data_IF_160531054422
#
_entry.id   IF_160531054422
#
_cell.length_a   1.000
_cell.length_b   1.000
_cell.length_c   1.000
_cell.angle_alpha   90.00
_cell.angle_beta   90.00
_cell.angle_gamma   90.00
#
_symmetry.space_group_name_H-M   'P 1'
#
loop_
_entity.id
_entity.type
_entity.pdbx_description
1 polymer ?
#
# COMPACT_ATOMS: atom_id res chain seq x y z
N UNK A 1 -29.24 9.39 -0.48
CA UNK A 1 -29.01 8.49 1.15
C UNK A 1 -27.68 7.30 0.90
N UNK A 2 -27.98 6.23 0.42
CA UNK A 2 -27.16 5.01 0.14
C UNK A 2 -25.48 5.39 -0.43
N UNK A 3 -25.99 6.27 -1.28
CA UNK A 3 -25.00 7.02 -2.56
C UNK A 3 -24.08 8.29 -1.79
N UNK A 4 -24.95 8.88 -0.58
CA UNK A 4 -24.02 10.08 -0.45
C UNK A 4 -23.02 9.66 0.49
N UNK A 5 -24.12 8.67 1.21
CA UNK A 5 -22.93 8.09 2.52
C UNK A 5 -21.57 7.70 2.28
N UNK A 6 -21.81 6.75 1.06
CA UNK A 6 -20.54 6.06 0.30
C UNK A 6 -19.63 7.13 0.06
N UNK A 7 -19.97 8.36 -0.77
CA UNK A 7 -19.11 9.35 -0.98
C UNK A 7 -18.40 10.09 -0.17
N UNK A 8 -19.00 10.44 1.05
CA UNK A 8 -19.06 10.89 2.15
C UNK A 8 -17.71 9.63 2.75
N UNK A 9 -17.61 8.86 3.12
CA UNK A 9 -16.41 7.48 3.38
C UNK A 9 -15.64 7.97 2.97
N UNK A 10 -16.01 8.00 1.63
CA UNK A 10 -14.58 7.24 0.34
C UNK A 10 -13.62 9.16 0.13
N UNK A 11 -15.33 10.17 0.23
CA UNK A 11 -13.72 11.43 0.78
C UNK A 11 -13.37 11.96 1.99
N UNK A 12 -13.44 11.09 3.08
CA UNK A 12 -12.96 11.35 4.53
C UNK A 12 -11.29 10.27 4.14
N UNK A 13 -11.70 9.01 3.42
CA UNK A 13 -10.48 7.88 3.19
C UNK A 13 -9.65 8.76 2.10
N UNK A 14 -9.99 9.53 1.26
CA UNK A 14 -8.83 10.12 0.64
C UNK A 14 -8.44 10.67 1.28
N UNK A 15 -8.77 12.06 2.00
CA UNK A 15 -8.41 12.96 2.59
C UNK A 15 -7.15 12.36 3.31
N UNK A 16 -7.68 10.90 4.49
CA UNK A 16 -6.78 10.72 5.57
C UNK A 16 -5.48 10.29 4.47
N UNK A 17 -5.40 9.38 3.25
CA UNK A 17 -4.72 8.68 2.84
C UNK A 17 -3.76 9.67 1.92
N UNK A 18 -4.23 10.50 1.82
CA UNK A 18 -3.01 11.65 1.39
C UNK A 18 -2.23 12.16 2.52
N UNK A 19 -3.28 12.57 3.63
CA UNK A 19 -2.38 12.93 4.91
C UNK A 19 -1.26 11.86 5.05
N UNK A 20 -1.54 10.80 5.25
CA UNK A 20 -0.61 9.63 5.40
C UNK A 20 0.66 9.70 4.22
N UNK A 21 -0.06 9.69 2.77
CA UNK A 21 1.12 10.37 1.44
C UNK A 21 2.06 11.04 1.93
N UNK A 22 1.89 12.65 2.32
CA UNK A 22 2.47 13.63 2.47
C UNK A 22 3.45 13.23 3.54
N UNK A 23 2.75 13.01 4.87
CA UNK A 23 3.76 12.86 6.49
C UNK A 23 5.27 11.71 6.05
N UNK A 24 4.73 10.46 5.06
CA UNK A 24 5.37 9.60 4.86
C UNK A 24 6.38 10.06 3.68
N UNK A 25 6.40 11.01 2.73
CA UNK A 25 6.93 10.87 2.01
C UNK A 25 8.41 11.42 1.69
N UNK A 26 8.14 12.51 2.93
CA UNK A 26 9.77 12.99 3.39
C UNK A 26 10.22 12.11 3.81
N UNK A 27 9.80 10.78 4.68
CA UNK A 27 10.80 9.84 4.88
C UNK A 27 11.48 8.63 4.05
N UNK A 28 10.79 8.90 2.78
CA UNK A 28 11.48 8.44 1.85
C UNK A 28 12.83 9.18 0.94
N UNK A 29 12.81 9.98 1.03
CA UNK A 29 13.90 10.82 0.79
C UNK A 29 15.05 10.39 1.88
N UNK A 30 15.18 10.49 3.60
CA UNK A 30 16.08 10.27 4.07
C UNK A 30 16.27 8.78 4.49
N UNK A 31 15.45 8.25 4.56
CA UNK A 31 15.81 7.06 5.16
C UNK A 31 16.33 5.67 3.94
N UNK A 32 17.27 6.06 2.48
CA UNK A 32 17.40 5.29 1.84
C UNK A 32 18.04 3.86 2.23
N UNK A 33 17.86 2.71 1.81
CA UNK A 33 18.25 1.04 2.22
C UNK A 33 17.84 0.82 3.16
N UNK A 34 17.16 1.65 4.22
CA UNK A 34 16.56 1.00 5.53
C UNK A 34 15.45 -0.11 5.57
N UNK A 35 15.13 -0.93 6.67
CA UNK A 35 13.60 -1.95 6.77
C UNK A 35 12.44 -1.15 6.29
N UNK A 36 12.77 0.44 6.78
CA UNK A 36 11.75 1.53 6.87
C UNK A 36 11.45 1.90 5.47
N UNK A 37 12.68 2.34 4.91
CA UNK A 37 12.36 2.23 3.34
C UNK A 37 11.34 1.31 2.36
N UNK A 38 11.32 0.68 2.66
CA UNK A 38 10.92 -0.27 2.08
C UNK A 38 9.09 -0.61 2.86
N UNK A 39 9.27 -0.75 4.05
CA UNK A 39 7.91 -0.21 4.10
C UNK A 39 7.20 1.16 4.25
N UNK A 40 7.78 1.87 3.98
CA UNK A 40 7.06 3.31 3.72
C UNK A 40 6.44 3.03 2.53
N UNK A 41 7.44 2.39 1.39
CA UNK A 41 6.88 2.63 0.14
C UNK A 41 5.74 2.11 -0.06
N UNK A 42 5.50 0.33 0.50
CA UNK A 42 4.67 -0.15 0.41
C UNK A 42 3.30 0.85 1.03
N UNK A 43 3.75 1.16 2.40
CA UNK A 43 2.58 1.69 2.70
C UNK A 43 1.74 3.24 1.76
N UNK A 44 2.63 3.79 1.03
CA UNK A 44 2.18 4.83 -0.33
C UNK A 44 1.98 4.46 -1.35
N UNK A 45 2.03 3.44 -1.99
CA UNK A 45 1.13 2.02 -2.54
C UNK A 45 -0.23 1.76 -2.39
N UNK A 46 0.14 1.29 -0.86
CA UNK A 46 -1.93 1.22 -0.73
C UNK A 46 -2.35 2.44 -0.60
N UNK A 47 -2.06 3.39 0.08
CA UNK A 47 -2.55 4.62 -0.06
C UNK A 47 -2.72 5.08 -1.02
N UNK A 48 -2.02 4.89 -2.03
CA UNK A 48 -2.39 5.38 -3.81
C UNK A 48 -3.36 4.35 -4.43
N UNK A 49 -3.44 2.88 -4.05
CA UNK A 49 -4.55 1.74 -4.13
C UNK A 49 -5.98 2.65 -4.50
N UNK A 50 -5.99 2.39 -2.81
CA UNK A 50 -7.16 2.95 -2.24
C UNK A 50 -7.77 4.18 -2.86
N UNK A 51 -6.90 5.55 -2.84
CA UNK A 51 -7.23 6.33 -3.86
C UNK A 51 -7.84 6.70 -5.06
N UNK A 52 -7.43 5.90 -5.64
CA UNK A 52 -7.48 5.16 -7.36
C UNK A 52 -8.92 4.28 -6.95
N UNK A 53 -8.80 3.70 -6.48
CA UNK A 53 -10.05 2.97 -5.84
C UNK A 53 -11.41 3.68 -5.37
N UNK A 54 -11.24 3.89 -4.55
CA UNK A 54 -12.39 5.33 -4.16
C UNK A 54 -12.88 6.24 -5.11
N UNK A 55 -11.55 6.87 -6.05
CA UNK A 55 -11.95 8.24 -6.88
C UNK A 55 -12.59 7.15 -8.42
N UNK A 56 -12.34 5.89 -8.08
CA UNK A 56 -13.23 5.01 -9.80
C UNK A 56 -14.56 4.40 -9.25
N UNK A 57 -14.85 3.99 -7.57
CA UNK A 57 -15.95 3.31 -7.57
C UNK A 57 -16.81 4.81 -6.67
N UNK A 58 -16.18 5.46 -6.16
CA UNK A 58 -17.28 6.07 -5.28
C UNK A 58 -17.38 7.13 -5.73
N UNK A 59 -16.09 8.32 -6.44
CA UNK A 59 -16.62 9.62 -6.87
C UNK A 59 -16.82 9.38 -8.43
N UNK A 60 -16.17 8.40 -9.36
CA UNK A 60 -16.77 8.35 -10.42
C UNK A 60 -18.31 8.07 -10.90
N UNK A 61 -18.87 6.96 -10.02
CA UNK A 61 -20.33 6.87 -9.35
C UNK A 61 -20.96 8.12 -9.47
N UNK A 62 -20.07 8.65 -8.59
CA UNK A 62 -20.99 10.51 -8.22
C UNK A 62 -21.40 10.80 -9.53
N UNK A 63 -19.97 11.19 -9.98
CA UNK A 63 -20.06 12.42 -11.51
C UNK A 63 -20.61 12.07 -12.79
N UNK A 64 -20.81 10.34 -12.46
CA UNK A 64 -21.55 10.17 -14.02
C UNK A 64 -22.59 9.80 -13.65
N UNK A 65 -23.53 9.50 -12.79
CA UNK A 65 -24.53 9.47 -12.04
C UNK A 65 -25.28 7.55 -13.02
N UNK A 66 -26.30 8.11 -13.45
CA UNK A 66 -26.86 7.00 -14.05
C UNK A 66 -26.06 6.77 -15.89
N UNK A 67 -25.59 8.01 -16.09
CA UNK A 67 -24.13 7.56 -17.25
C UNK A 67 -23.15 6.38 -16.87
N UNK A 68 -22.82 6.07 -15.74
CA UNK A 68 -21.72 5.21 -14.76
C UNK A 68 -21.57 3.86 -15.36
N UNK A 69 -22.69 3.34 -15.70
CA UNK A 69 -22.97 2.29 -16.02
C UNK A 69 -22.36 2.17 -17.69
N UNK A 70 -23.01 3.02 -18.40
CA UNK A 70 -21.96 3.04 -19.92
C UNK A 70 -20.94 3.77 -19.97
N UNK A 71 -20.40 4.29 -18.59
CA UNK A 71 -18.84 4.19 -19.18
C UNK A 71 -18.17 3.62 -18.47
N UNK A 72 -18.48 3.04 -17.41
CA UNK A 72 -17.82 2.12 -16.73
C UNK A 72 -17.68 0.66 -17.72
N UNK A 73 -18.91 0.25 -18.15
CA UNK A 73 -18.73 -0.49 -19.98
C UNK A 73 -17.85 -0.37 -21.16
N UNK A 74 -17.34 0.98 -21.24
CA UNK A 74 -16.43 1.68 -22.33
C UNK A 74 -14.99 1.16 -21.44
N UNK A 75 -14.72 1.39 -20.08
CA UNK A 75 -13.33 0.80 -19.66
C UNK A 75 -12.92 -0.06 -19.14
N UNK A 76 -13.98 -1.35 -19.81
CA UNK A 76 -13.71 -2.85 -19.61
C UNK A 76 -14.54 -3.05 -18.35
N UNK A 77 -15.35 -2.71 -17.65
CA UNK A 77 -16.39 -3.16 -16.61
C UNK A 77 -15.79 -3.45 -15.60
N UNK A 78 -15.81 -4.56 -14.89
CA UNK A 78 -15.30 -5.17 -13.30
C UNK A 78 -14.03 -5.34 -13.71
N UNK A 79 -13.34 -5.78 -14.69
CA UNK A 79 -11.92 -6.20 -15.34
C UNK A 79 -11.19 -4.53 -15.35
N UNK A 80 -11.34 -3.51 -15.33
CA UNK A 80 -10.74 -2.62 -15.39
C UNK A 80 -10.08 -2.27 -13.59
N UNK A 81 -10.96 -3.16 -12.43
CA UNK A 81 -10.69 -2.93 -11.29
C UNK A 81 -9.51 -4.02 -10.82
N UNK A 82 -8.79 -4.70 -11.41
CA UNK A 82 -8.37 -5.57 -11.64
C UNK A 82 -6.79 -5.15 -11.75
N UNK A 83 -6.50 -3.44 -12.55
CA UNK A 83 -6.11 -2.57 -12.55
C UNK A 83 -5.26 -2.12 -11.25
N UNK A 84 -6.18 -2.00 -10.20
CA UNK A 84 -5.99 -1.35 -8.97
C UNK A 84 -5.62 -2.66 -7.83
N UNK A 85 -5.21 -4.15 -8.14
CA UNK A 85 -4.64 -4.89 -7.72
C UNK A 85 -2.79 -5.01 -8.39
N UNK A 86 -2.60 -4.03 -8.91
CA UNK A 86 -0.97 -3.86 -9.57
C UNK A 86 -0.54 -2.99 -8.00
N UNK A 87 -0.52 -2.15 -7.93
CA UNK A 87 -0.42 -1.37 -6.94
C UNK A 87 0.29 -1.90 -5.27
N UNK A 88 -1.17 -2.81 -5.22
CA UNK A 88 -1.41 -3.69 -4.20
C UNK A 88 -0.42 -4.90 -4.57
N UNK A 89 -0.05 -5.38 -5.06
CA UNK A 89 1.13 -6.25 -5.47
C UNK A 89 2.87 -6.28 -5.53
N UNK A 90 2.78 -4.85 -5.52
CA UNK A 90 4.06 -3.58 -5.24
C UNK A 90 3.94 -3.56 -3.82
N UNK A 91 3.00 -3.08 -3.38
CA UNK A 91 2.73 -2.57 -2.06
C UNK A 91 3.40 -4.25 -0.96
N UNK A 92 2.71 -5.46 -1.73
CA UNK A 92 3.03 -6.50 -0.72
C UNK A 92 4.65 -7.24 -0.97
N UNK A 93 5.09 -6.97 -2.03
CA UNK A 93 6.40 -7.27 -2.63
C UNK A 93 7.29 -6.21 -1.85
N UNK A 94 7.20 -5.16 -1.53
CA UNK A 94 7.78 -4.30 -0.58
C UNK A 94 7.42 -4.57 0.77
N UNK A 95 6.57 -4.91 1.56
CA UNK A 95 6.56 -5.00 2.76
C UNK A 95 7.05 -6.58 2.76
N UNK A 96 7.31 -7.39 2.06
CA UNK A 96 8.30 -8.64 2.34
C UNK A 96 9.70 -8.51 2.26
N UNK A 97 9.94 -7.58 0.82
CA UNK A 97 11.22 -6.74 1.23
C UNK A 97 11.89 -6.32 2.28
N UNK A 98 10.78 -5.16 2.73
CA UNK A 98 10.93 -4.79 4.42
C UNK A 98 11.26 -6.15 5.18
N UNK A 99 10.35 -6.93 5.53
CA UNK A 99 10.69 -7.94 5.93
C UNK A 99 12.19 -9.07 5.89
N UNK A 100 12.57 -8.87 4.65
CA UNK A 100 13.71 -9.66 4.29
C UNK A 100 14.87 -8.93 4.94
N UNK A 101 14.89 -7.61 5.00
CA UNK A 101 15.81 -6.68 5.41
C UNK A 101 15.94 -6.38 6.90
N UNK A 102 15.05 -6.90 7.37
CA UNK A 102 14.66 -7.24 8.84
C UNK A 102 15.25 -8.60 9.47
N UNK A 103 15.59 -9.81 8.68
CA UNK A 103 16.44 -10.67 9.16
C UNK A 103 18.04 -10.56 9.09
N UNK A 104 18.63 -10.88 9.78
CA UNK A 104 20.04 -10.74 10.28
C UNK A 104 21.09 -11.52 9.08
N UNK A 105 22.33 -10.48 8.82
CA UNK A 105 22.44 -10.64 7.25
C UNK A 105 23.52 -12.38 7.00
N UNK A 106 23.51 -13.03 8.35
CA UNK A 106 24.33 -13.88 8.44
C UNK A 106 23.48 -14.86 8.14
N UNK A 107 21.84 -14.71 8.73
CA UNK A 107 20.83 -15.92 7.90
C UNK A 107 20.40 -15.26 6.54
N UNK A 108 20.87 -14.47 6.32
CA UNK A 108 19.81 -13.42 4.86
C UNK A 108 19.73 -14.76 3.59
N UNK A 109 21.23 -14.82 3.64
CA UNK A 109 21.24 -16.19 2.31
C UNK A 109 19.92 -17.34 2.20
N UNK A 110 19.73 -17.93 3.70
CA UNK A 110 18.99 -19.32 3.25
C UNK A 110 17.35 -18.44 3.05
N UNK A 111 16.97 -17.23 3.23
CA UNK A 111 16.13 -16.59 2.93
C UNK A 111 15.93 -15.48 1.41
N UNK A 112 14.82 -15.95 0.64
CA UNK A 112 14.51 -14.88 -0.15
C UNK A 112 13.15 -14.08 0.31
N UNK A 113 13.02 -12.95 -0.40
CA UNK A 113 11.90 -12.19 -0.13
C UNK A 113 10.48 -12.67 -0.30
N UNK A 114 10.22 -13.54 -0.48
CA UNK A 114 9.25 -14.09 -0.90
C UNK A 114 8.83 -15.31 -0.03
N UNK A 115 9.70 -15.97 0.74
CA UNK A 115 9.56 -16.76 1.70
C UNK A 115 10.09 -16.28 3.30
N UNK A 116 10.71 -14.95 3.23
CA UNK A 116 10.98 -14.10 5.03
C UNK A 116 9.91 -14.40 5.54
N UNK A 117 8.72 -14.44 5.24
CA UNK A 117 7.81 -14.44 6.30
C UNK A 117 7.40 -15.80 7.49
N UNK A 118 8.01 -16.72 6.43
CA UNK A 118 8.29 -18.02 7.16
C UNK A 118 9.24 -18.30 8.36
N UNK A 119 10.19 -17.10 8.15
CA UNK A 119 11.35 -16.77 9.21
C UNK A 119 10.59 -16.87 11.09
N UNK A 120 11.48 -17.56 11.84
CA UNK A 120 10.85 -18.13 13.15
C UNK A 120 10.75 -16.89 14.03
N UNK A 121 9.81 -16.90 14.10
CA UNK A 121 9.55 -15.60 14.92
C UNK A 121 10.16 -15.40 16.44
N UNK A 122 11.41 -14.42 16.53
CA UNK A 122 11.99 -13.82 17.84
C UNK A 122 13.17 -12.74 17.70
N UNK A 123 14.05 -13.25 16.58
CA UNK A 123 15.34 -12.21 16.77
C UNK A 123 15.17 -10.99 15.56
N UNK A 124 14.85 -10.77 14.21
CA UNK A 124 15.02 -9.97 13.78
C UNK A 124 14.57 -8.20 14.64
N UNK A 125 13.59 -8.10 15.01
CA UNK A 125 13.36 -6.37 16.15
C UNK A 125 14.20 -6.79 17.56
N UNK A 126 14.46 -7.74 18.08
CA UNK A 126 15.30 -8.32 19.13
C UNK A 126 16.38 -8.26 19.05
N UNK A 127 17.31 -8.30 18.20
CA UNK A 127 18.83 -8.32 17.43
C UNK A 127 18.94 -6.73 17.63
N UNK A 128 18.35 -5.79 16.91
CA UNK A 128 18.35 -4.73 17.05
C UNK A 128 18.13 -3.48 17.40
N UNK A 129 17.28 -3.64 18.75
CA UNK A 129 17.11 -3.40 20.16
C UNK A 129 18.67 -3.31 21.10
N UNK A 130 19.42 -4.44 20.64
CA UNK A 130 20.49 -3.43 21.56
C UNK A 130 20.86 -2.49 20.70
N UNK A 131 21.33 -1.23 21.74
CA UNK A 131 21.56 -0.32 21.77
C UNK A 131 23.06 -0.25 21.34
N UNK A 132 23.45 0.85 20.46
CA UNK A 132 24.78 0.46 19.63
C UNK A 132 25.30 0.91 20.70
N UNK A 133 26.52 0.50 21.67
CA UNK A 133 27.49 0.40 22.59
C UNK A 133 28.63 1.84 22.25
#
# INVERSE_FOLDING_TARGET
>A
MQIEMNVVTAGVVVVMMLAVARGYWHLIAIERGSWGYYMVRGVLLVAFAAVMRSGYWDFAQFLFGEKWWAVRTALGGQRFSTVFNIPMIFAAYYFLCSRWVLIPEEERHRWHWWNAWMHPRGLCLRLRAKPFK
#
